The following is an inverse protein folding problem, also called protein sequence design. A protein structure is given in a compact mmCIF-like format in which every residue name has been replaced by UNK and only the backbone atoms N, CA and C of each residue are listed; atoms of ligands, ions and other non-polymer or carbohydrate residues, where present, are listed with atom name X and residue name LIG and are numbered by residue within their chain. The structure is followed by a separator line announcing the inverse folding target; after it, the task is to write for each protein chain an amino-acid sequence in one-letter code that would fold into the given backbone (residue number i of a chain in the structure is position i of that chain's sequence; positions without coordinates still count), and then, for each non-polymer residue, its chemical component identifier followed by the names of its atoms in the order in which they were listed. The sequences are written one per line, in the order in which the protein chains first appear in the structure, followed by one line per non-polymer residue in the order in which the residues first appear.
data_IF_784690576629
#
_entry.id   IF_784690576629
#
_cell.length_a   1.000
_cell.length_b   1.000
_cell.length_c   1.000
_cell.angle_alpha   90.00
_cell.angle_beta   90.00
_cell.angle_gamma   90.00
#
_symmetry.space_group_name_H-M   'P 1'
#
loop_
_entity.id
_entity.type
_entity.pdbx_description
1 polymer ?
#
# COMPACT_ATOMS: atom_id res chain seq x y z
N UNK A 1 6.32 -1.24 -21.05
CA UNK A 1 5.68 -2.05 -21.63
C UNK A 1 4.67 -1.56 -22.96
N UNK A 2 3.91 -0.44 -22.92
CA UNK A 2 3.34 0.33 -23.83
C UNK A 2 4.11 0.46 -25.29
N UNK A 3 5.69 0.82 -24.52
CA UNK A 3 6.59 0.84 -26.04
C UNK A 3 6.99 -0.31 -26.67
N UNK A 4 7.09 -1.08 -25.86
CA UNK A 4 6.91 -2.43 -26.37
C UNK A 4 6.30 -3.31 -27.21
N UNK A 5 4.88 -3.22 -26.82
CA UNK A 5 3.60 -3.03 -27.43
C UNK A 5 3.02 -2.41 -28.65
N UNK A 6 3.70 -1.56 -29.08
CA UNK A 6 3.82 -0.38 -29.81
C UNK A 6 4.52 -0.80 -31.13
N UNK A 7 5.66 -1.38 -30.80
CA UNK A 7 6.67 -2.41 -31.89
C UNK A 7 6.21 -3.10 -31.99
N UNK A 8 5.40 -4.49 -31.35
CA UNK A 8 4.60 -5.44 -31.83
C UNK A 8 3.52 -4.87 -32.56
N UNK A 9 2.98 -3.96 -33.07
CA UNK A 9 1.44 -3.43 -33.39
C UNK A 9 0.15 -3.65 -32.21
N UNK A 10 0.81 -4.04 -31.19
CA UNK A 10 -0.21 -4.94 -30.31
C UNK A 10 -1.24 -3.72 -29.91
N UNK A 11 -1.00 -2.61 -29.69
CA UNK A 11 -1.95 -1.88 -29.12
C UNK A 11 -0.83 -0.23 -29.01
N UNK A 12 -1.54 1.09 -29.30
CA UNK A 12 -0.53 2.17 -29.75
C UNK A 12 -1.34 3.02 -27.88
N UNK A 13 0.25 3.82 -27.57
CA UNK A 13 -0.02 5.26 -26.43
C UNK A 13 -1.59 5.45 -26.49
N UNK A 14 -1.60 6.13 -27.61
CA UNK A 14 -3.25 6.53 -27.96
C UNK A 14 -4.31 5.95 -27.63
N UNK A 15 -4.53 4.42 -28.04
CA UNK A 15 -5.61 3.57 -27.39
C UNK A 15 -5.52 2.96 -25.87
N UNK A 16 -4.60 3.14 -25.42
CA UNK A 16 -4.69 3.08 -23.95
C UNK A 16 -4.98 4.35 -23.42
N UNK A 17 -4.82 5.43 -23.63
CA UNK A 17 -5.01 6.70 -23.01
C UNK A 17 -6.94 7.00 -23.28
N UNK A 18 -7.51 6.49 -24.49
CA UNK A 18 -8.17 6.76 -24.69
C UNK A 18 -9.23 5.65 -23.74
N UNK A 19 -8.66 4.56 -23.96
CA UNK A 19 -9.15 3.19 -23.02
C UNK A 19 -9.24 4.04 -21.31
N UNK A 20 -7.96 4.78 -21.01
CA UNK A 20 -8.72 5.01 -19.71
C UNK A 20 -9.05 6.60 -19.57
N UNK A 21 -9.50 7.38 -20.31
CA UNK A 21 -10.34 8.40 -20.31
C UNK A 21 -11.85 8.08 -20.41
N UNK A 22 -11.84 6.92 -21.31
CA UNK A 22 -13.56 6.16 -21.51
C UNK A 22 -13.85 5.78 -20.05
N UNK A 23 -12.84 5.32 -18.97
CA UNK A 23 -13.06 4.18 -18.00
C UNK A 23 -13.53 5.44 -17.04
N UNK A 24 -12.79 6.65 -17.35
CA UNK A 24 -12.66 7.69 -15.66
C UNK A 24 -13.90 8.36 -15.91
N UNK A 25 -14.42 8.75 -17.54
CA UNK A 25 -16.01 9.73 -17.45
C UNK A 25 -17.11 8.62 -17.45
N UNK A 26 -17.13 7.26 -17.47
CA UNK A 26 -17.99 5.89 -17.24
C UNK A 26 -18.14 6.09 -15.89
N UNK A 27 -16.82 6.06 -14.89
CA UNK A 27 -17.26 5.61 -13.67
C UNK A 27 -17.43 6.94 -12.77
N UNK A 28 -17.34 8.32 -13.38
CA UNK A 28 -17.79 9.53 -12.80
C UNK A 28 -19.11 9.94 -13.32
N UNK A 29 -20.24 9.23 -13.33
CA UNK A 29 -21.31 10.21 -14.21
C UNK A 29 -22.18 11.22 -13.26
N UNK A 30 -21.75 11.20 -12.44
CA UNK A 30 -21.98 12.53 -11.39
C UNK A 30 -21.26 14.08 -11.96
N UNK A 31 -19.82 13.42 -12.52
CA UNK A 31 -19.24 14.76 -12.95
C UNK A 31 -19.41 15.22 -14.73
N UNK A 32 -19.88 13.98 -15.70
CA UNK A 32 -19.27 13.78 -16.81
C UNK A 32 -21.36 13.38 -17.45
N UNK A 33 -21.99 13.51 -16.19
CA UNK A 33 -23.50 13.50 -16.81
C UNK A 33 -24.74 13.25 -15.93
N UNK A 34 -25.92 13.27 -16.25
CA UNK A 34 -26.84 13.58 -15.21
C UNK A 34 -26.91 13.42 -13.85
N UNK A 35 -26.42 11.93 -13.56
CA UNK A 35 -26.73 11.32 -12.31
C UNK A 35 -26.36 12.12 -10.88
N UNK A 36 -27.46 12.66 -10.30
CA UNK A 36 -27.11 13.28 -8.82
C UNK A 36 -26.93 12.26 -7.92
N UNK A 37 -25.33 12.36 -6.94
CA UNK A 37 -25.26 11.20 -5.95
C UNK A 37 -25.68 12.25 -4.70
N UNK A 38 -25.82 11.82 -3.69
CA UNK A 38 -25.80 12.37 -2.42
C UNK A 38 -24.87 12.36 -1.54
N UNK A 39 -23.77 12.94 -1.27
CA UNK A 39 -22.19 13.02 -0.59
C UNK A 39 -21.43 12.16 -0.92
N UNK A 40 -20.51 12.13 -0.46
CA UNK A 40 -19.22 11.51 -0.54
C UNK A 40 -19.34 9.67 -0.80
N UNK A 41 -20.31 9.66 0.13
CA UNK A 41 -20.56 8.22 0.15
C UNK A 41 -21.32 7.69 -0.75
N UNK A 42 -22.41 8.28 -1.55
CA UNK A 42 -23.30 8.45 -2.56
C UNK A 42 -22.30 8.36 -3.76
N UNK A 43 -20.94 8.60 -3.60
CA UNK A 43 -20.47 8.99 -5.31
C UNK A 43 -19.54 7.63 -4.68
N UNK A 44 -18.73 7.31 -3.86
CA UNK A 44 -18.07 5.90 -3.55
C UNK A 44 -19.11 4.35 -3.95
N UNK A 45 -20.51 4.03 -3.36
CA UNK A 45 -21.08 3.69 -3.33
C UNK A 45 -21.32 3.24 -5.15
N UNK A 46 -21.92 4.41 -5.79
CA UNK A 46 -22.16 3.86 -6.93
C UNK A 46 -20.86 3.86 -7.94
N UNK A 47 -19.85 4.18 -7.80
CA UNK A 47 -18.11 4.05 -8.42
C UNK A 47 -17.87 2.58 -8.22
N UNK A 48 -18.10 2.07 -6.74
CA UNK A 48 -18.03 0.14 -6.92
C UNK A 48 -18.60 -0.78 -7.57
N UNK A 49 -20.37 0.07 -7.48
CA UNK A 49 -21.42 -0.50 -8.42
C UNK A 49 -21.08 -0.61 -10.18
N UNK A 50 -20.13 0.17 -10.62
CA UNK A 50 -19.60 0.79 -11.83
C UNK A 50 -18.64 -0.01 -11.88
N UNK A 51 -18.04 -0.37 -11.63
CA UNK A 51 -16.74 -0.90 -10.97
C UNK A 51 -16.73 -2.92 -10.77
N UNK A 52 -17.86 -2.87 -10.33
CA UNK A 52 -18.37 -4.25 -10.82
C UNK A 52 -19.14 -4.98 -12.25
N UNK A 53 -19.99 -3.84 -12.26
CA UNK A 53 -20.30 -4.12 -13.44
C UNK A 53 -19.22 -4.73 -14.38
N UNK A 54 -18.51 -3.60 -14.94
CA UNK A 54 -17.18 -3.62 -15.50
C UNK A 54 -16.60 -5.24 -15.54
N UNK A 55 -16.23 -5.59 -14.29
CA UNK A 55 -15.75 -7.23 -14.12
C UNK A 55 -16.58 -7.82 -14.66
N UNK A 56 -17.70 -7.66 -14.75
CA UNK A 56 -18.79 -9.02 -15.09
C UNK A 56 -18.63 -8.51 -16.84
N UNK A 57 -18.50 -8.03 -17.66
CA UNK A 57 -18.57 -7.45 -19.03
C UNK A 57 -16.86 -8.34 -19.72
N UNK A 58 -15.94 -7.77 -18.80
CA UNK A 58 -14.76 -7.37 -19.26
C UNK A 58 -13.74 -8.98 -19.15
N UNK A 59 -14.78 -10.48 -18.67
CA UNK A 59 -14.43 -11.36 -18.67
C UNK A 59 -13.94 -11.88 -19.88
N UNK A 60 -12.68 -11.57 -20.57
CA UNK A 60 -12.44 -12.65 -22.16
C UNK A 60 -12.43 -13.42 -21.58
N UNK A 61 -13.36 -14.43 -22.70
CA UNK A 61 -13.37 -16.36 -22.57
C UNK A 61 -11.87 -16.59 -22.68
N UNK A 62 -11.60 -17.35 -21.63
CA UNK A 62 -10.20 -17.97 -22.05
C UNK A 62 -9.87 -19.31 -22.52
N UNK A 63 -9.36 -18.70 -24.27
CA UNK A 63 -8.58 -19.84 -25.08
C UNK A 63 -7.98 -20.87 -24.34
N UNK A 64 -9.06 -22.13 -24.38
CA UNK A 64 -8.50 -23.39 -24.21
C UNK A 64 -6.96 -23.36 -23.50
N UNK A 65 -6.85 -23.83 -22.13
CA UNK A 65 -6.47 -24.79 -21.88
C UNK A 65 -6.97 -26.15 -20.97
N UNK A 66 -6.66 -26.93 -22.08
CA UNK A 66 -7.65 -28.50 -21.67
C UNK A 66 -8.42 -28.87 -20.19
N UNK A 67 -9.55 -29.30 -20.37
CA UNK A 67 -9.92 -29.97 -19.07
C UNK A 67 -9.97 -31.19 -18.79
N UNK A 68 -9.09 -31.66 -18.11
CA UNK A 68 -9.06 -32.71 -17.43
C UNK A 68 -9.92 -32.94 -16.03
N UNK A 69 -11.02 -33.31 -16.14
CA UNK A 69 -11.87 -33.78 -14.71
C UNK A 69 -12.88 -32.49 -14.22
N UNK A 70 -14.52 -33.29 -14.77
CA UNK A 70 -15.24 -32.31 -14.48
C UNK A 70 -15.51 -32.37 -12.96
N UNK A 71 -15.30 -31.22 -12.34
CA UNK A 71 -15.98 -30.58 -11.26
C UNK A 71 -17.21 -29.31 -11.79
N UNK A 72 -18.34 -29.22 -11.78
CA UNK A 72 -19.47 -28.23 -12.17
C UNK A 72 -18.56 -26.88 -11.36
N UNK A 73 -17.90 -26.13 -11.62
CA UNK A 73 -17.99 -24.80 -11.22
C UNK A 73 -18.30 -24.16 -10.87
N UNK A 74 -19.15 -23.77 -9.66
CA UNK A 74 -19.65 -22.02 -9.20
C UNK A 74 -19.08 -21.54 -9.59
N UNK A 75 -19.02 -20.16 -10.09
CA UNK A 75 -18.33 -18.90 -10.07
C UNK A 75 -18.13 -18.24 -8.85
N UNK A 76 -17.37 -18.74 -8.13
CA UNK A 76 -16.87 -18.42 -6.87
C UNK A 76 -16.72 -16.53 -7.08
N UNK A 77 -17.85 -16.07 -6.27
CA UNK A 77 -17.74 -14.65 -6.20
C UNK A 77 -16.13 -14.10 -5.82
N UNK A 78 -16.16 -12.92 -6.39
CA UNK A 78 -14.85 -12.50 -6.05
C UNK A 78 -14.37 -11.94 -4.27
N UNK A 79 -13.78 -12.42 -3.91
CA UNK A 79 -14.12 -11.91 -2.43
C UNK A 79 -13.36 -10.16 -2.02
N UNK A 80 -13.78 -10.03 -1.04
CA UNK A 80 -13.82 -7.95 -0.97
C UNK A 80 -12.16 -7.59 -1.19
N UNK A 81 -11.45 -8.58 -0.61
CA UNK A 81 -10.26 -7.98 -0.89
C UNK A 81 -9.38 -8.46 -1.89
N UNK A 82 -9.98 -9.37 -3.28
CA UNK A 82 -9.13 -9.89 -4.04
C UNK A 82 -9.38 -8.59 -5.04
N UNK A 83 -8.46 -8.57 -6.20
CA UNK A 83 -7.94 -7.53 -6.76
C UNK A 83 -7.54 -6.49 -6.40
N UNK A 84 -6.77 -6.33 -4.93
CA UNK A 84 -5.77 -5.49 -4.74
C UNK A 84 -4.17 -6.09 -4.95
N UNK A 85 -3.67 -5.38 -6.40
CA UNK A 85 -2.71 -5.73 -6.67
C UNK A 85 -1.35 -6.17 -5.91
N UNK A 86 -1.16 -7.68 -6.15
CA UNK A 86 -0.13 -8.44 -5.27
C UNK A 86 1.02 -7.21 -5.84
N UNK A 87 0.98 -6.68 -7.05
CA UNK A 87 2.92 -6.30 -7.20
C UNK A 87 3.07 -4.47 -6.55
N UNK A 88 1.85 -3.86 -5.22
CA UNK A 88 1.90 -3.19 -4.45
C UNK A 88 3.14 -3.49 -3.31
N UNK A 89 3.57 -2.14 -3.05
CA UNK A 89 4.44 -1.83 -1.89
C UNK A 89 3.44 -2.88 -0.39
N UNK A 90 4.57 -3.52 0.18
CA UNK A 90 3.67 -3.96 1.25
C UNK A 90 2.84 -3.28 2.28
N UNK A 91 3.14 -2.11 2.86
CA UNK A 91 2.42 -1.26 3.25
C UNK A 91 1.05 -0.41 2.55
N UNK A 92 1.56 -0.37 1.54
CA UNK A 92 0.07 0.41 1.41
C UNK A 92 -0.50 -0.91 0.46
N UNK A 93 -0.60 -1.96 0.05
CA UNK A 93 -0.86 -3.62 0.36
C UNK A 93 -2.23 -3.48 1.62
N UNK A 94 -1.08 -3.70 2.61
CA UNK A 94 -1.75 -3.65 3.98
C UNK A 94 -3.00 -2.44 3.93
N UNK A 95 -2.65 -1.10 3.37
CA UNK A 95 -3.90 -0.36 4.00
C UNK A 95 -4.66 -0.41 2.65
N UNK A 96 -4.71 -1.14 1.63
CA UNK A 96 -5.75 -1.05 0.62
C UNK A 96 -6.92 -2.79 1.00
N UNK A 97 -6.05 -3.58 2.07
CA UNK A 97 -6.93 -4.52 2.43
C UNK A 97 -7.72 -3.55 3.93
N UNK A 98 -6.80 -3.30 4.89
CA UNK A 98 -7.74 -2.66 5.81
C UNK A 98 -8.55 -1.41 5.39
N UNK A 99 -8.61 -0.58 4.63
CA UNK A 99 -9.66 0.25 4.19
C UNK A 99 -11.20 -0.54 3.82
N UNK A 100 -10.88 -1.43 2.62
CA UNK A 100 -11.61 -2.36 2.17
C UNK A 100 -12.68 -2.90 3.50
N UNK A 101 -11.96 -3.82 4.38
CA UNK A 101 -12.39 -4.33 5.57
C UNK A 101 -13.14 -3.26 6.32
N UNK A 102 -12.52 -1.95 6.57
CA UNK A 102 -13.47 -0.79 7.06
C UNK A 102 -14.68 -0.70 6.90
N UNK A 103 -14.86 -0.39 5.34
CA UNK A 103 -16.10 0.01 4.34
C UNK A 103 -17.07 -1.12 4.69
N UNK A 104 -17.12 -2.46 5.09
CA UNK A 104 -18.13 -3.17 5.32
C UNK A 104 -18.56 -3.40 6.91
N UNK A 105 -17.44 -2.41 7.80
CA UNK A 105 -17.51 -2.72 9.25
C UNK A 105 -16.65 -3.41 10.11
N UNK A 106 -15.70 -4.07 9.25
CA UNK A 106 -14.59 -4.51 10.40
C UNK A 106 -13.26 -3.83 10.50
N UNK A 107 -13.53 -2.98 11.35
CA UNK A 107 -12.71 -1.98 12.16
C UNK A 107 -12.93 -1.48 13.61
N UNK A 108 -11.83 -1.32 14.31
CA UNK A 108 -12.04 -0.74 15.68
C UNK A 108 -13.12 0.43 15.84
N UNK A 109 -13.92 0.35 16.89
CA UNK A 109 -14.92 1.93 17.50
C UNK A 109 -13.87 2.78 17.47
N UNK A 110 -13.14 2.73 17.89
CA UNK A 110 -11.99 3.62 18.28
C UNK A 110 -10.36 3.80 18.31
N UNK A 111 -9.54 4.34 18.48
CA UNK A 111 -8.06 4.39 18.24
C UNK A 111 -7.56 4.00 19.28
N UNK A 112 -8.10 3.71 20.52
CA UNK A 112 -7.39 3.06 21.69
C UNK A 112 -7.17 1.97 21.33
N UNK A 113 -8.24 0.62 20.95
CA UNK A 113 -8.33 -0.85 20.33
C UNK A 113 -6.67 -0.46 19.20
N UNK A 114 -6.72 0.16 18.26
CA UNK A 114 -5.94 -0.01 17.78
C UNK A 114 -4.20 0.10 18.36
N UNK A 115 -4.05 1.26 19.40
CA UNK A 115 -3.20 1.54 20.47
C UNK A 115 -2.88 0.09 21.31
N UNK A 116 -3.61 -0.33 21.80
CA UNK A 116 -3.47 -2.03 22.59
C UNK A 116 -2.99 -2.85 21.85
N UNK A 117 -3.20 -2.94 20.36
CA UNK A 117 -3.13 -4.20 19.74
C UNK A 117 -1.74 -3.98 19.73
N UNK A 118 -1.14 -3.03 19.30
CA UNK A 118 0.43 -2.36 19.26
C UNK A 118 1.22 -3.26 20.48
N UNK A 119 0.60 -2.79 21.52
CA UNK A 119 1.34 -3.39 23.24
C UNK A 119 0.98 -4.68 22.84
N UNK A 120 -0.06 -5.27 22.71
CA UNK A 120 0.12 -6.75 22.48
C UNK A 120 1.15 -7.56 21.57
N UNK A 121 1.23 -6.90 20.25
CA UNK A 121 2.17 -7.81 19.48
C UNK A 121 3.53 -7.09 19.84
N UNK A 122 3.86 -5.87 21.02
CA UNK A 122 5.18 -6.04 21.10
C UNK A 122 5.36 -6.70 22.23
N UNK A 123 4.73 -7.33 23.06
CA UNK A 123 4.49 -8.44 24.29
C UNK A 123 5.17 -9.65 23.90
N UNK A 124 4.12 -9.96 22.50
CA UNK A 124 4.39 -11.13 21.94
C UNK A 124 5.73 -11.97 21.22
N UNK A 125 6.25 -10.11 20.63
CA UNK A 125 7.68 -10.66 20.03
C UNK A 125 8.51 -10.59 21.51
N UNK A 126 8.46 -10.08 22.40
CA UNK A 126 9.65 -9.85 23.63
C UNK A 126 9.62 -11.67 24.36
N UNK A 127 8.37 -12.06 24.23
CA UNK A 127 7.87 -13.53 24.63
C UNK A 127 8.18 -14.91 24.06
N UNK A 128 8.45 -14.43 22.65
CA UNK A 128 8.74 -15.61 22.11
C UNK A 128 10.81 -15.84 21.50
N UNK A 129 11.06 -17.03 21.19
CA UNK A 129 12.81 -16.74 21.06
C UNK A 129 12.70 -17.88 19.46
N UNK A 130 11.66 -18.18 19.17
CA UNK A 130 11.65 -18.67 17.98
C UNK A 130 11.44 -17.75 16.81
N UNK A 131 12.33 -18.00 15.86
CA UNK A 131 12.83 -17.46 15.06
C UNK A 131 11.41 -16.93 13.76
N UNK A 132 10.52 -18.18 13.59
CA UNK A 132 9.88 -18.19 12.70
C UNK A 132 8.23 -17.21 13.93
N UNK A 133 8.40 -17.63 15.04
CA UNK A 133 7.23 -16.79 15.75
C UNK A 133 7.47 -15.11 15.43
N UNK A 134 8.50 -15.22 16.24
CA UNK A 134 9.34 -13.76 15.81
C UNK A 134 8.75 -12.75 14.32
N UNK A 135 9.01 -13.30 13.64
CA UNK A 135 8.92 -13.13 11.74
C UNK A 135 7.36 -13.01 11.66
N UNK A 136 6.32 -13.57 11.85
CA UNK A 136 4.75 -13.53 12.47
C UNK A 136 4.32 -12.30 13.00
N UNK A 137 5.30 -12.13 14.60
CA UNK A 137 4.60 -11.04 15.09
C UNK A 137 5.30 -9.87 14.68
N UNK A 138 6.50 -9.85 14.14
CA UNK A 138 7.15 -8.53 13.66
C UNK A 138 6.00 -8.35 12.18
N UNK A 139 5.39 -9.22 11.08
CA UNK A 139 4.62 -8.73 10.46
C UNK A 139 3.08 -8.28 10.53
N UNK A 140 2.55 -8.90 12.05
CA UNK A 140 1.29 -8.40 12.90
C UNK A 140 1.58 -6.84 13.40
N UNK A 141 2.61 -6.35 13.96
CA UNK A 141 2.94 -5.06 14.26
C UNK A 141 2.89 -4.40 12.76
N UNK A 142 3.83 -4.85 12.15
CA UNK A 142 3.83 -4.09 11.08
C UNK A 142 2.18 -3.70 10.31
N UNK A 143 1.59 -4.74 10.29
CA UNK A 143 0.07 -4.15 9.86
C UNK A 143 -0.78 -3.79 10.25
N UNK A 144 -0.33 -3.86 12.16
CA UNK A 144 -1.00 -2.57 13.04
C UNK A 144 -0.45 -1.26 12.81
N UNK A 145 0.67 -1.31 12.72
CA UNK A 145 1.30 0.24 12.62
C UNK A 145 0.54 0.78 11.32
N UNK A 146 0.30 0.05 10.17
CA UNK A 146 -0.35 0.48 8.74
C UNK A 146 -1.80 0.61 9.75
N UNK A 147 -2.66 0.43 10.10
CA UNK A 147 -3.91 0.73 10.70
C UNK A 147 -3.39 1.79 11.25
N UNK A 148 -2.72 2.39 12.35
CA UNK A 148 -2.75 3.76 13.11
C UNK A 148 -2.07 4.64 11.42
N UNK A 149 -1.98 4.08 10.81
CA UNK A 149 -1.69 5.08 10.31
C UNK A 149 -3.19 5.75 9.15
N UNK A 150 -3.42 4.88 9.02
CA UNK A 150 -4.70 4.51 8.51
C UNK A 150 -5.93 5.66 9.15
N UNK A 151 -5.93 4.97 10.41
CA UNK A 151 -7.00 6.04 11.46
C UNK A 151 -6.47 7.54 11.94
N UNK A 152 -5.34 7.65 11.86
CA UNK A 152 -4.66 9.12 11.33
C UNK A 152 -4.63 9.86 9.94
N UNK A 153 -5.12 8.96 9.02
CA UNK A 153 -5.61 9.58 7.56
C UNK A 153 -3.98 9.92 6.50
N UNK A 154 -2.87 9.24 7.32
CA UNK A 154 -1.66 9.06 6.76
C UNK A 154 -1.49 7.87 5.91
N UNK A 155 -0.82 8.37 4.46
CA UNK A 155 -0.56 6.88 3.82
C UNK A 155 0.79 6.11 4.59
N UNK A 156 0.52 5.28 4.55
CA UNK A 156 1.73 4.65 5.72
C UNK A 156 3.25 4.17 4.79
N UNK A 157 3.33 4.11 3.25
CA UNK A 157 3.97 3.94 2.55
C UNK A 157 4.68 5.25 2.20
N UNK A 158 4.32 6.14 2.14
CA UNK A 158 5.02 7.80 2.17
C UNK A 158 5.66 8.15 3.29
N UNK A 159 4.48 8.07 4.15
CA UNK A 159 5.39 7.96 5.63
C UNK A 159 6.71 7.69 6.41
N UNK A 160 6.52 6.11 5.57
CA UNK A 160 7.84 5.17 5.68
C UNK A 160 9.11 6.04 4.94
N UNK A 161 8.52 6.11 3.49
CA UNK A 161 9.46 6.75 2.74
C UNK A 161 10.19 8.23 3.10
N UNK A 162 9.05 8.77 3.64
CA UNK A 162 9.61 10.09 3.79
C UNK A 162 10.70 9.75 5.40
N UNK A 163 10.66 9.09 6.16
CA UNK A 163 11.60 8.56 7.33
C UNK A 163 13.14 8.28 7.02
N UNK A 164 12.86 7.02 5.82
CA UNK A 164 14.18 6.61 4.97
C UNK A 164 14.84 7.93 4.21
N UNK A 165 14.29 8.79 3.76
CA UNK A 165 14.86 10.06 3.27
C UNK A 165 15.12 11.11 4.04
N UNK A 166 14.52 10.94 5.55
CA UNK A 166 15.58 11.57 6.45
C UNK A 166 16.52 11.17 6.95
N UNK A 167 16.76 9.57 7.30
CA UNK A 167 17.77 8.69 7.71
C UNK A 167 19.31 9.19 6.89
N UNK A 168 18.60 9.02 5.93
CA UNK A 168 19.63 8.87 4.50
C UNK A 168 20.60 10.21 4.55
N UNK A 169 19.63 11.28 4.96
CA UNK A 169 20.33 12.46 4.03
C UNK A 169 20.93 12.87 5.73
N UNK A 170 20.61 12.60 7.10
CA UNK A 170 21.44 12.95 8.30
C UNK A 170 22.76 11.59 8.44
N UNK A 171 22.40 10.34 8.22
CA UNK A 171 23.38 9.50 7.86
C UNK A 171 24.63 10.00 6.90
N UNK A 172 24.35 10.68 5.53
CA UNK A 172 25.17 11.54 4.87
C UNK A 172 26.36 12.59 5.49
N UNK A 173 25.30 13.12 6.54
CA UNK A 173 26.05 14.45 7.28
C UNK A 173 27.30 13.43 7.82
N UNK A 174 26.87 12.64 8.78
CA UNK A 174 27.81 11.78 9.58
C UNK A 174 28.81 11.55 8.61
N UNK A 175 28.66 10.75 7.85
CA UNK A 175 29.75 10.55 5.91
C UNK A 175 30.38 11.45 6.17
N UNK A 176 30.09 12.98 5.77
CA UNK A 176 30.61 14.01 5.40
C UNK A 176 32.02 14.38 6.35
N UNK A 177 31.24 14.65 7.39
CA UNK A 177 31.92 14.87 9.01
C UNK A 177 33.24 13.84 8.98
N UNK A 178 32.73 12.67 8.92
CA UNK A 178 33.73 11.53 9.24
C UNK A 178 35.30 11.65 8.04
N UNK A 179 35.02 11.68 6.78
CA UNK A 179 35.58 11.82 5.31
C UNK A 179 36.49 13.42 5.59
N UNK A 180 35.95 14.45 5.98
CA UNK A 180 36.59 15.42 6.37
C UNK A 180 37.39 15.41 7.54
N UNK A 181 37.57 14.54 8.41
CA UNK A 181 38.16 14.50 9.42
C UNK A 181 39.13 13.23 9.31
N UNK A 182 39.04 12.64 7.82
CA UNK A 182 40.24 11.90 7.91
C UNK A 182 40.04 10.35 8.55
N UNK A 183 38.77 10.26 8.78
CA UNK A 183 38.28 9.23 9.55
C UNK A 183 37.58 8.28 8.91
N UNK A 184 37.06 6.64 9.08
CA UNK A 184 36.77 5.87 8.97
C UNK A 184 35.43 5.77 9.85
N UNK A 185 33.98 5.51 9.29
CA UNK A 185 32.80 5.43 10.52
C UNK A 185 32.95 4.51 11.15
N UNK A 186 33.76 3.48 10.65
CA UNK A 186 34.10 2.20 11.79
C UNK A 186 34.87 2.80 12.86
N UNK A 187 35.56 4.00 13.16
CA UNK A 187 36.60 4.28 14.07
C UNK A 187 35.86 5.27 14.64
N UNK A 188 34.53 5.35 14.34
CA UNK A 188 34.13 6.58 15.09
C UNK A 188 32.83 5.48 16.09
N UNK A 189 33.20 6.40 17.71
CA UNK A 189 31.69 5.55 18.62
C UNK A 189 30.79 5.66 17.89
N UNK A 190 29.20 5.36 18.93
CA UNK A 190 28.17 5.56 18.95
C UNK A 190 27.60 6.92 19.05
N UNK A 191 28.60 7.53 20.25
CA UNK A 191 28.26 8.64 20.77
C UNK A 191 28.78 9.67 19.69
N UNK A 192 29.71 9.77 19.34
CA UNK A 192 30.28 11.00 17.87
C UNK A 192 29.22 10.74 17.05
N UNK A 193 28.76 9.34 16.71
CA UNK A 193 27.85 9.63 15.43
C UNK A 193 26.55 10.38 15.94
N UNK A 194 25.86 10.03 17.48
CA UNK A 194 24.83 10.58 17.63
C UNK A 194 24.76 12.18 17.68
N UNK A 195 26.24 12.45 18.26
CA UNK A 195 26.66 13.85 18.42
C UNK A 195 26.12 14.76 16.70
N UNK A 196 26.67 14.27 15.40
CA UNK A 196 26.41 14.59 14.31
C UNK A 196 25.07 14.39 14.16
N UNK A 197 24.63 13.04 14.37
CA UNK A 197 23.13 13.40 13.89
C UNK A 197 21.84 14.00 14.33
N UNK A 198 22.52 14.25 15.52
CA UNK A 198 21.51 15.23 16.36
C UNK A 198 21.56 17.28 15.42
N UNK A 199 23.32 17.37 15.22
CA UNK A 199 23.34 18.48 14.83
C UNK A 199 22.79 18.35 13.38
N UNK A 200 23.04 17.50 12.39
CA UNK A 200 21.88 17.46 11.21
C UNK A 200 20.58 17.62 11.59
N UNK A 201 19.81 17.01 12.30
CA UNK A 201 18.48 17.07 12.84
C UNK A 201 18.17 18.24 13.00
N UNK A 202 19.15 19.26 13.61
CA UNK A 202 19.05 21.34 14.02
C UNK A 202 19.29 22.13 12.93
N UNK A 203 19.73 21.19 11.72
CA UNK A 203 19.85 21.89 10.68
C UNK A 203 18.56 21.88 9.66
N UNK A 204 17.51 20.53 9.74
CA UNK A 204 16.75 20.42 8.86
C UNK A 204 15.32 21.58 9.12
N UNK A 205 15.53 22.30 10.27
CA UNK A 205 14.53 22.91 10.72
C UNK A 205 14.35 24.45 10.75
#
# INVERSE_FOLDING_TARGET
NSQIASETDEFSMTKVIKSIYDKIVRRHPHVFGDVKLDGVKGVLQNWEKLKEKERGVLALPKKHRDDVNGVEGRKKGKGLLDGVPLALPALTQAQEYQDRAARVGFDWPEIGGVLDKIREEIEEIKQTQNLDEVTAELGDLFFVLVNLARWRKVDAESALRSANLKFKKRFAYIEKHANRDGRNLSDMTLDEMDALWNEAKKLER
#
